data_IF_598650185722
#
_entry.id   IF_598650185722
#
_cell.length_a   1.000
_cell.length_b   1.000
_cell.length_c   1.000
_cell.angle_alpha   90.00
_cell.angle_beta   90.00
_cell.angle_gamma   90.00
#
_symmetry.space_group_name_H-M   'P 1'
#
loop_
_entity.id
_entity.type
_entity.pdbx_description
1 polymer ?
#
# COMPACT_ATOMS: atom_id res chain seq x y z
N UNK A 1 21.95 -16.63 30.73
CA UNK A 1 20.77 -16.51 31.01
C UNK A 1 19.69 -16.49 29.42
N UNK A 2 18.69 -16.87 30.08
CA UNK A 2 17.77 -16.93 28.84
C UNK A 2 17.34 -15.71 28.68
N UNK A 3 17.25 -15.47 26.93
CA UNK A 3 17.13 -13.97 26.49
C UNK A 3 15.65 -14.00 26.94
N UNK A 4 15.57 -12.60 27.26
CA UNK A 4 14.19 -12.03 27.96
C UNK A 4 13.63 -11.43 26.74
N UNK A 5 13.96 -11.30 25.75
CA UNK A 5 13.79 -10.17 24.83
C UNK A 5 12.46 -10.45 24.20
N UNK A 6 11.01 -9.97 24.14
CA UNK A 6 10.04 -10.61 23.27
C UNK A 6 10.60 -10.71 21.73
N UNK A 7 9.80 -12.06 21.64
CA UNK A 7 9.69 -12.44 20.02
C UNK A 7 8.62 -11.15 19.15
N UNK A 8 7.63 -11.12 19.75
CA UNK A 8 6.57 -9.66 19.40
C UNK A 8 6.18 -9.23 20.60
N UNK A 9 5.56 -8.17 20.24
CA UNK A 9 4.43 -7.54 21.78
C UNK A 9 3.33 -6.32 21.03
N UNK A 10 2.66 -6.12 21.27
CA UNK A 10 1.74 -4.74 21.14
C UNK A 10 2.03 -3.35 21.80
N UNK A 11 1.52 -2.66 21.11
CA UNK A 11 2.22 -1.14 21.40
C UNK A 11 1.04 -0.43 20.62
N UNK A 12 0.26 0.45 22.17
CA UNK A 12 -0.62 1.21 21.80
C UNK A 12 -0.20 2.49 22.21
N UNK A 13 0.68 3.64 21.57
CA UNK A 13 1.72 4.73 21.49
C UNK A 13 0.86 5.94 21.19
N UNK A 14 -0.25 6.18 21.82
CA UNK A 14 -1.08 7.82 21.56
C UNK A 14 -2.40 7.36 20.79
N UNK A 15 -2.98 8.15 20.17
CA UNK A 15 -3.86 8.50 19.86
C UNK A 15 -4.07 7.75 18.20
N UNK A 16 -5.33 7.52 17.61
CA UNK A 16 -5.36 7.48 16.32
C UNK A 16 -5.39 8.16 15.26
N UNK A 17 -4.47 8.34 14.64
CA UNK A 17 -4.46 9.05 13.42
C UNK A 17 -5.95 9.63 12.88
N UNK A 18 -5.74 10.65 11.86
CA UNK A 18 -7.32 10.51 11.10
C UNK A 18 -6.85 9.36 9.72
N UNK A 19 -7.70 8.71 9.86
CA UNK A 19 -7.58 7.84 8.41
C UNK A 19 -7.86 8.06 7.16
N UNK A 20 -7.58 8.40 6.13
CA UNK A 20 -8.37 8.36 4.64
C UNK A 20 -9.76 8.41 4.50
N UNK A 21 -10.50 7.29 4.82
CA UNK A 21 -12.00 7.14 5.12
C UNK A 21 -12.32 6.35 6.43
N UNK A 22 -13.74 6.93 6.92
CA UNK A 22 -14.61 7.01 8.10
C UNK A 22 -14.49 5.37 8.40
N UNK A 23 -14.89 4.74 9.96
CA UNK A 23 -14.88 3.85 10.24
C UNK A 23 -15.36 2.71 9.87
N UNK A 24 -17.21 3.35 9.39
CA UNK A 24 -17.57 2.63 8.49
C UNK A 24 -17.64 2.11 7.11
N UNK A 25 -17.06 2.78 6.61
CA UNK A 25 -16.32 2.37 4.87
C UNK A 25 -15.11 0.82 5.58
N UNK A 26 -14.20 0.81 6.37
CA UNK A 26 -13.43 -0.13 6.87
C UNK A 26 -14.18 -1.03 7.10
N UNK A 27 -15.17 -1.00 8.42
CA UNK A 27 -16.38 -2.08 9.07
C UNK A 27 -17.15 -2.67 7.34
N UNK A 28 -17.40 -2.05 6.43
CA UNK A 28 -18.16 -2.25 5.30
C UNK A 28 -17.24 -3.44 4.36
N UNK A 29 -15.65 -2.79 4.49
CA UNK A 29 -14.81 -3.44 3.65
C UNK A 29 -14.64 -4.91 4.07
N UNK A 30 -14.15 -5.25 5.72
CA UNK A 30 -13.91 -6.36 6.13
C UNK A 30 -15.71 -7.25 6.45
N UNK A 31 -16.39 -6.70 6.33
CA UNK A 31 -17.76 -7.29 6.35
C UNK A 31 -17.60 -8.18 4.91
N UNK A 32 -17.50 -7.52 4.06
CA UNK A 32 -17.57 -7.94 2.55
C UNK A 32 -16.39 -9.31 2.37
N UNK A 33 -15.09 -8.92 3.01
CA UNK A 33 -14.39 -9.94 3.05
C UNK A 33 -14.87 -11.15 4.09
N UNK A 34 -15.09 -10.81 5.09
CA UNK A 34 -15.46 -11.99 6.36
C UNK A 34 -17.18 -12.85 5.50
N UNK A 35 -17.76 -12.40 4.82
CA UNK A 35 -18.77 -13.00 3.82
C UNK A 35 -18.25 -14.40 2.78
N UNK A 36 -17.32 -13.88 2.11
CA UNK A 36 -16.29 -14.51 1.91
C UNK A 36 -16.16 -15.70 1.69
N UNK A 37 -14.96 -15.15 3.62
CA UNK A 37 -14.38 -16.22 4.01
C UNK A 37 -15.71 -17.46 4.82
N UNK A 38 -16.58 -16.72 5.08
CA UNK A 38 -17.32 -17.64 5.55
C UNK A 38 -18.30 -18.75 4.48
N UNK A 39 -18.41 -18.53 3.21
CA UNK A 39 -18.88 -19.01 2.00
C UNK A 39 -17.43 -19.60 1.91
N UNK A 40 -16.58 -20.01 2.27
CA UNK A 40 -15.57 -20.68 1.73
C UNK A 40 -15.21 -21.76 3.40
N UNK A 41 -15.20 -21.75 4.35
CA UNK A 41 -15.20 -22.22 5.39
C UNK A 41 -13.89 -21.35 5.76
N UNK A 42 -13.29 -20.66 5.77
CA UNK A 42 -11.90 -19.88 5.64
C UNK A 42 -11.92 -18.98 6.81
N UNK A 43 -11.22 -19.42 7.87
CA UNK A 43 -11.41 -18.95 9.12
C UNK A 43 -9.94 -17.25 9.36
N UNK A 44 -8.89 -17.36 8.38
CA UNK A 44 -8.43 -16.47 8.40
C UNK A 44 -7.61 -16.04 7.14
N UNK A 45 -7.20 -15.26 6.83
CA UNK A 45 -7.16 -15.07 6.12
C UNK A 45 -5.24 -13.56 6.18
N UNK A 46 -4.05 -14.16 5.49
CA UNK A 46 -3.16 -13.37 5.85
C UNK A 46 -2.86 -12.69 4.26
N UNK A 47 -2.80 -11.35 4.63
CA UNK A 47 -2.20 -10.07 3.48
C UNK A 47 -1.04 -9.77 3.35
N UNK A 48 -0.53 -9.77 2.48
CA UNK A 48 1.11 -9.62 2.46
C UNK A 48 1.04 -8.31 1.48
N UNK A 49 0.28 -8.30 0.55
CA UNK A 49 0.56 -7.25 -0.46
C UNK A 49 0.42 -5.18 0.20
N UNK A 50 1.06 -4.26 -0.25
CA UNK A 50 0.73 -3.24 0.44
C UNK A 50 -0.81 -2.96 0.11
N UNK A 51 -1.12 -2.73 -1.17
CA UNK A 51 -2.62 -2.29 -1.46
C UNK A 51 -3.47 -2.97 -0.57
N UNK A 52 -3.86 -4.36 -0.27
CA UNK A 52 -4.63 -5.50 0.35
C UNK A 52 -4.81 -4.66 1.64
N UNK A 53 -3.39 -4.76 2.29
CA UNK A 53 -3.28 -3.89 3.50
C UNK A 53 -3.63 -3.37 3.92
N UNK A 54 -3.42 -1.94 3.29
CA UNK A 54 -3.84 -0.52 3.00
C UNK A 54 -5.68 -0.65 3.02
N UNK A 55 -5.87 -1.52 2.04
CA UNK A 55 -7.17 -1.71 2.12
C UNK A 55 -8.14 -1.81 2.92
N UNK A 56 -7.52 -2.76 3.66
CA UNK A 56 -8.83 -3.41 4.78
C UNK A 56 -8.14 -2.94 6.29
N UNK A 57 -6.80 -2.67 6.19
CA UNK A 57 -6.59 -1.40 7.38
C UNK A 57 -6.17 -0.32 7.46
N UNK A 58 -6.20 0.07 6.87
CA UNK A 58 -6.00 1.61 6.34
C UNK A 58 -4.32 2.06 6.61
N UNK A 59 -3.66 0.71 7.35
CA UNK A 59 -2.39 0.81 7.79
C UNK A 59 -1.24 0.98 5.97
N UNK A 60 -0.97 2.19 5.40
CA UNK A 60 -0.11 2.33 4.31
C UNK A 60 1.21 2.10 4.54
N UNK A 61 2.38 1.75 4.29
CA UNK A 61 3.71 1.28 4.91
C UNK A 61 4.59 1.20 3.53
N UNK A 62 5.93 1.85 3.61
CA UNK A 62 6.38 1.72 2.30
C UNK A 62 7.06 -0.04 2.72
N UNK A 63 7.62 -1.09 1.92
CA UNK A 63 8.21 -1.94 2.42
C UNK A 63 9.49 -2.10 1.80
N UNK A 64 10.36 -1.85 3.05
CA UNK A 64 12.29 -1.78 3.00
C UNK A 64 12.63 -3.19 3.43
N UNK A 65 12.33 -4.16 2.68
CA UNK A 65 13.19 -5.48 3.11
C UNK A 65 12.72 -5.87 4.31
N UNK A 66 11.94 -5.80 5.27
CA UNK A 66 11.06 -6.49 6.41
C UNK A 66 9.39 -6.67 6.28
N UNK A 67 9.08 -8.27 6.44
CA UNK A 67 7.82 -8.36 5.80
C UNK A 67 7.20 -7.17 7.10
N UNK A 68 6.04 -7.12 6.14
CA UNK A 68 4.61 -7.07 6.99
C UNK A 68 3.40 -7.60 6.87
N UNK A 69 2.23 -7.66 7.63
CA UNK A 69 1.22 -7.97 7.01
C UNK A 69 0.01 -7.26 7.28
N UNK A 70 -1.12 -8.25 7.44
CA UNK A 70 -2.62 -7.78 7.60
C UNK A 70 -3.20 -9.50 7.70
N UNK A 71 -3.46 -9.94 9.26
CA UNK A 71 -4.31 -10.69 9.52
C UNK A 71 -5.83 -10.53 9.92
N UNK A 72 -6.67 -11.25 8.97
CA UNK A 72 -8.08 -11.13 8.96
C UNK A 72 -8.53 -12.08 9.47
N UNK A 73 -9.73 -11.73 10.77
CA UNK A 73 -10.10 -13.14 11.42
C UNK A 73 -11.59 -12.33 10.99
N UNK A 74 -12.09 -13.66 11.59
CA UNK A 74 -14.43 -13.31 11.53
C UNK A 74 -14.20 -12.11 12.27
N UNK A 75 -13.16 -11.87 13.49
CA UNK A 75 -13.45 -11.12 14.58
C UNK A 75 -12.35 -9.88 14.87
N UNK A 76 -11.29 -10.00 14.02
CA UNK A 76 -10.34 -8.89 14.11
C UNK A 76 -9.89 -8.78 12.46
N UNK A 77 -9.23 -7.68 12.54
CA UNK A 77 -8.25 -7.08 11.75
C UNK A 77 -6.92 -6.73 11.87
N UNK A 78 -5.72 -6.99 12.27
CA UNK A 78 -4.87 -7.10 12.64
C UNK A 78 -3.28 -7.28 11.73
N UNK A 79 -2.63 -5.98 12.09
CA UNK A 79 -1.23 -5.47 11.64
C UNK A 79 -0.41 -6.59 12.43
N UNK A 80 0.62 -6.54 11.20
CA UNK A 80 1.64 -7.48 11.75
C UNK A 80 3.27 -6.27 11.20
N UNK A 81 3.74 -5.95 11.57
CA UNK A 81 5.09 -4.88 11.36
C UNK A 81 6.56 -5.37 12.45
N UNK A 82 6.97 -4.91 11.87
CA UNK A 82 8.80 -4.36 12.30
C UNK A 82 9.00 -3.62 13.43
N UNK A 83 9.57 -3.89 14.13
CA UNK A 83 10.13 -3.25 15.78
C UNK A 83 10.56 -2.05 15.21
N UNK A 84 11.67 -1.61 14.42
CA UNK A 84 11.91 -0.70 13.66
C UNK A 84 11.39 0.32 13.31
N UNK A 85 9.48 -0.27 13.04
CA UNK A 85 8.63 0.93 12.72
C UNK A 85 7.75 0.95 13.76
N UNK A 86 7.51 0.51 14.64
CA UNK A 86 7.01 0.22 15.50
C UNK A 86 5.65 1.32 16.27
N UNK A 87 6.17 2.74 16.30
CA UNK A 87 5.70 4.18 16.53
C UNK A 87 4.43 4.00 15.46
N UNK A 88 4.58 3.48 14.26
CA UNK A 88 2.84 3.51 13.11
C UNK A 88 2.17 2.52 13.37
N UNK A 89 1.91 1.18 13.55
CA UNK A 89 0.90 0.79 12.80
C UNK A 89 -0.22 1.01 14.05
N UNK A 90 0.00 0.89 15.20
CA UNK A 90 -0.75 1.28 15.70
C UNK A 90 -1.69 2.75 15.62
N UNK A 91 -1.27 3.62 15.54
CA UNK A 91 -2.18 5.56 15.36
C UNK A 91 -2.58 4.88 13.58
N UNK A 92 -1.39 4.50 13.00
CA UNK A 92 -2.15 4.58 11.58
C UNK A 92 -3.22 3.65 11.07
N UNK A 93 -3.77 2.23 11.79
CA UNK A 93 -4.21 1.19 11.09
C UNK A 93 -5.89 1.22 11.56
N UNK A 94 -7.23 0.54 11.35
CA UNK A 94 -8.00 0.98 11.44
C UNK A 94 -8.10 -0.29 13.12
N UNK A 95 -7.61 -1.47 13.00
CA UNK A 95 -7.45 -2.73 13.59
C UNK A 95 -6.77 -2.42 14.60
N UNK A 96 -6.06 -3.59 15.18
CA UNK A 96 -5.03 -3.84 16.28
C UNK A 96 -3.80 -3.70 15.41
N UNK A 97 -2.65 -3.99 16.27
CA UNK A 97 -1.55 -4.46 15.48
C UNK A 97 -0.45 -5.07 16.92
N UNK A 98 0.37 -6.37 16.00
CA UNK A 98 1.68 -6.74 16.63
C UNK A 98 2.55 -6.73 15.76
N UNK A 99 3.66 -6.09 16.52
CA UNK A 99 5.14 -5.60 16.59
C UNK A 99 6.00 -7.01 16.51
N UNK A 100 6.99 -7.48 15.73
CA UNK A 100 7.72 -8.04 15.51
C UNK A 100 9.17 -7.84 15.61
N UNK A 101 9.83 -8.20 16.41
CA UNK A 101 11.46 -8.16 17.04
C UNK A 101 12.49 -8.92 15.86
N UNK A 102 13.42 -8.07 15.55
CA UNK A 102 14.44 -8.59 14.50
C UNK A 102 15.43 -9.48 15.42
N UNK A 103 15.24 -9.30 16.48
CA UNK A 103 16.61 -10.33 17.00
C UNK A 103 16.54 -11.93 16.99
N UNK A 104 15.55 -12.28 16.39
CA UNK A 104 15.68 -13.54 16.26
C UNK A 104 15.25 -14.32 14.84
N UNK A 105 15.43 -15.01 13.83
CA UNK A 105 15.06 -15.25 13.12
C UNK A 105 13.49 -15.93 12.63
N UNK A 106 12.37 -15.51 12.27
CA UNK A 106 11.27 -15.32 11.96
C UNK A 106 10.05 -15.75 13.08
N UNK A 107 10.73 -14.28 13.42
CA UNK A 107 10.00 -13.87 14.60
C UNK A 107 8.45 -12.73 14.13
N UNK A 108 8.58 -13.11 12.43
CA UNK A 108 7.92 -12.26 11.74
C UNK A 108 6.71 -13.21 11.85
N UNK A 109 6.91 -14.56 11.71
CA UNK A 109 5.34 -15.66 11.04
C UNK A 109 5.26 -16.11 12.72
N UNK A 110 6.05 -15.83 13.90
CA UNK A 110 5.90 -16.16 15.15
C UNK A 110 4.34 -14.92 15.68
N UNK A 111 4.55 -14.02 15.27
CA UNK A 111 3.75 -12.76 15.10
C UNK A 111 2.45 -13.24 14.63
N UNK A 112 2.36 -13.79 13.15
CA UNK A 112 1.41 -13.88 12.59
C UNK A 112 0.51 -15.39 13.44
N UNK A 113 1.27 -15.90 14.06
CA UNK A 113 1.15 -17.12 14.46
C UNK A 113 0.35 -17.21 15.41
N UNK A 114 0.71 -15.60 16.35
CA UNK A 114 -0.24 -15.50 17.78
C UNK A 114 -1.38 -14.90 17.71
N UNK A 115 -1.21 -14.46 16.15
CA UNK A 115 -3.00 -14.03 16.07
C UNK A 115 -4.06 -14.73 15.25
N UNK A 116 -3.14 -15.93 14.66
CA UNK A 116 -4.27 -16.79 13.77
C UNK A 116 -4.38 -17.63 14.67
N UNK A 117 -3.87 -18.25 15.86
CA UNK A 117 -3.86 -19.53 16.23
C UNK A 117 -3.84 -20.35 15.44
N UNK A 118 -4.53 -21.68 14.75
CA UNK A 118 -4.07 -23.11 14.61
C UNK A 118 -5.39 -23.19 13.73
N UNK A 119 -5.24 -22.22 12.04
CA UNK A 119 -6.85 -22.34 11.73
C UNK A 119 -6.46 -23.27 10.35
N UNK A 120 -6.25 -24.14 10.84
CA UNK A 120 -6.03 -25.40 9.71
C UNK A 120 -6.22 -25.22 8.38
N UNK A 121 -6.83 -23.96 7.77
CA UNK A 121 -6.92 -23.53 6.65
C UNK A 121 -6.71 -22.36 6.72
N UNK A 122 -6.23 -21.62 5.57
CA UNK A 122 -5.45 -19.81 5.45
C UNK A 122 -5.84 -19.37 4.37
N UNK A 123 -6.39 -18.07 3.99
CA UNK A 123 -6.64 -17.78 2.90
C UNK A 123 -5.19 -17.03 1.93
N UNK A 124 -4.41 -16.49 1.29
CA UNK A 124 -3.55 -15.81 0.79
C UNK A 124 -2.96 -15.56 -0.41
N UNK A 125 -2.48 -14.36 -0.62
CA UNK A 125 -2.67 -13.40 -2.19
C UNK A 125 -1.44 -14.72 -3.16
N UNK A 126 -2.12 -15.42 -3.52
CA UNK A 126 -0.92 -16.38 -4.25
C UNK A 126 -0.29 -15.65 -5.57
N UNK A 127 -0.97 -14.29 -6.12
CA UNK A 127 -0.33 -13.58 -7.27
C UNK A 127 1.17 -12.56 -6.03
N UNK A 128 1.08 -12.76 -4.52
CA UNK A 128 2.02 -11.74 -4.34
C UNK A 128 2.89 -12.57 -3.26
N UNK A 129 2.49 -13.70 -2.64
CA UNK A 129 3.14 -14.45 -1.84
C UNK A 129 4.37 -14.97 -2.19
N UNK A 130 5.42 -15.10 -2.28
CA UNK A 130 6.83 -15.80 -2.74
C UNK A 130 6.86 -17.12 -2.35
N UNK A 131 7.38 -18.17 -3.59
CA UNK A 131 7.32 -19.94 -2.38
C UNK A 131 8.27 -19.81 -1.30
N UNK A 132 9.21 -18.87 -1.25
CA UNK A 132 9.89 -19.31 0.15
C UNK A 132 8.95 -18.73 1.52
N UNK A 133 8.02 -17.53 1.25
CA UNK A 133 7.52 -17.37 2.49
C UNK A 133 6.39 -18.29 2.09
N UNK A 134 5.84 -19.10 1.44
CA UNK A 134 4.66 -20.22 1.75
C UNK A 134 5.32 -21.39 1.94
N UNK A 135 6.64 -21.80 2.00
CA UNK A 135 7.13 -23.09 2.46
C UNK A 135 7.00 -22.56 3.97
N UNK A 136 7.86 -21.00 3.97
CA UNK A 136 8.44 -20.78 5.58
C UNK A 136 7.08 -20.90 6.65
N UNK A 137 5.81 -19.74 5.93
CA UNK A 137 4.36 -20.11 6.35
C UNK A 137 3.80 -21.74 6.84
N UNK A 138 3.70 -22.39 5.94
CA UNK A 138 3.45 -23.75 6.37
C UNK A 138 3.99 -24.46 7.41
N UNK A 139 5.54 -24.39 7.07
CA UNK A 139 6.47 -25.06 8.46
C UNK A 139 6.35 -24.13 9.96
N UNK A 140 5.79 -22.94 9.71
CA UNK A 140 5.73 -22.20 11.23
C UNK A 140 4.37 -22.21 11.73
N UNK A 141 3.23 -21.81 10.89
CA UNK A 141 2.05 -22.07 11.22
C UNK A 141 1.19 -23.58 11.50
N UNK A 142 1.81 -24.54 10.88
CA UNK A 142 1.13 -25.91 10.62
C UNK A 142 0.38 -25.71 9.84
N UNK A 143 -0.13 -24.86 8.22
CA UNK A 143 -0.80 -24.82 8.15
C UNK A 143 -1.15 -26.22 7.01
N UNK A 144 -2.10 -26.84 6.95
CA UNK A 144 -2.91 -27.79 5.87
C UNK A 144 -3.43 -27.27 4.51
N UNK A 145 -3.69 -26.20 4.49
CA UNK A 145 -4.52 -25.77 3.42
C UNK A 145 -4.15 -24.30 3.48
N UNK A 146 -3.64 -23.71 2.22
CA UNK A 146 -3.18 -22.72 1.96
C UNK A 146 -3.99 -22.30 0.43
N UNK A 147 -4.91 -21.42 0.98
CA UNK A 147 -5.81 -21.36 -0.52
C UNK A 147 -5.93 -19.67 -1.23
N UNK A 148 -5.63 -19.83 -2.61
CA UNK A 148 -5.00 -18.12 -3.00
C UNK A 148 -6.72 -17.76 -3.28
N UNK A 149 -6.46 -16.18 -2.56
CA UNK A 149 -7.89 -15.04 -2.91
C UNK A 149 -7.77 -14.23 -3.55
N UNK A 150 -6.59 -14.01 -4.10
CA UNK A 150 -6.45 -12.74 -4.71
C UNK A 150 -7.68 -12.59 -6.09
N UNK A 151 -7.81 -13.46 -6.59
CA UNK A 151 -8.87 -13.16 -7.27
C UNK A 151 -10.29 -13.01 -6.80
N UNK A 152 -10.39 -13.44 -5.55
CA UNK A 152 -11.67 -12.66 -5.13
C UNK A 152 -11.97 -11.28 -4.15
N UNK A 153 -10.70 -11.43 -3.63
CA UNK A 153 -10.09 -10.39 -3.23
C UNK A 153 -10.16 -9.14 -4.42
N UNK A 154 -9.30 -9.04 -5.64
CA UNK A 154 -9.72 -8.40 -6.49
C UNK A 154 -11.21 -7.86 -6.93
N UNK A 155 -12.05 -9.15 -6.97
CA UNK A 155 -13.43 -8.64 -7.29
C UNK A 155 -14.08 -7.42 -6.29
N UNK A 156 -13.67 -7.94 -5.25
CA UNK A 156 -14.19 -7.02 -4.05
C UNK A 156 -13.92 -5.61 -3.99
N UNK A 157 -12.34 -5.48 -4.62
CA UNK A 157 -11.73 -3.96 -4.36
C UNK A 157 -12.37 -3.39 -6.11
N UNK A 158 -13.37 -4.01 -6.92
CA UNK A 158 -13.36 -3.93 -8.26
C UNK A 158 -14.14 -2.84 -8.31
N UNK A 159 -15.35 -3.02 -7.72
CA UNK A 159 -16.49 -2.22 -7.61
C UNK A 159 -16.11 -1.14 -6.44
N UNK A 160 -15.84 0.17 -6.68
CA UNK A 160 -15.89 1.35 -5.93
C UNK A 160 -16.52 1.71 -5.39
N UNK A 161 -16.61 2.19 -3.69
CA UNK A 161 -17.53 2.78 -2.65
C UNK A 161 -17.59 3.95 -2.90
N UNK A 162 -18.61 5.12 -3.02
CA UNK A 162 -18.73 6.02 -3.07
C UNK A 162 -17.71 6.75 -2.53
N UNK A 163 -16.68 7.36 -1.10
CA UNK A 163 -16.04 7.34 -0.33
C UNK A 163 -14.39 7.32 -1.41
N UNK A 164 -14.04 5.85 -2.24
CA UNK A 164 -13.29 5.70 -2.92
C UNK A 164 -13.43 6.70 -4.35
N UNK A 165 -14.58 6.57 -5.09
CA UNK A 165 -14.72 7.31 -5.94
C UNK A 165 -14.47 8.47 -5.86
N UNK A 166 -14.68 9.22 -4.28
CA UNK A 166 -14.64 11.21 -4.18
C UNK A 166 -13.05 11.24 -4.10
N UNK A 167 -12.69 10.33 -3.61
CA UNK A 167 -10.92 10.27 -3.68
C UNK A 167 -10.07 10.08 -4.58
N UNK A 168 -10.60 9.12 -5.86
CA UNK A 168 -10.08 9.14 -7.09
C UNK A 168 -10.50 10.41 -8.02
N UNK A 169 -11.42 11.16 -7.54
CA UNK A 169 -11.74 12.20 -7.94
C UNK A 169 -10.92 13.40 -7.83
N UNK A 170 -10.15 13.18 -6.55
CA UNK A 170 -9.65 14.14 -5.84
C UNK A 170 -7.84 14.03 -6.79
N UNK A 171 -7.67 12.49 -7.16
CA UNK A 171 -6.61 12.36 -7.72
C UNK A 171 -6.63 12.78 -9.17
N UNK A 172 -7.51 12.82 -9.37
CA UNK A 172 -7.64 13.32 -10.93
C UNK A 172 -7.02 14.97 -11.07
N UNK A 173 -7.93 15.28 -10.03
CA UNK A 173 -7.67 17.15 -10.05
C UNK A 173 -6.24 17.36 -10.07
N UNK A 174 -5.74 16.97 -8.67
CA UNK A 174 -4.02 16.50 -8.81
C UNK A 174 -3.66 16.64 -9.84
N UNK A 175 -3.86 15.34 -10.81
CA UNK A 175 -3.27 15.01 -11.64
C UNK A 175 -2.98 15.98 -12.58
N UNK A 176 -4.33 16.73 -13.22
CA UNK A 176 -4.26 17.99 -13.69
C UNK A 176 -3.19 19.23 -13.35
N UNK A 177 -3.24 19.38 -11.77
CA UNK A 177 -2.38 20.29 -11.26
C UNK A 177 -0.91 20.25 -11.39
N UNK A 178 -0.14 18.88 -11.56
CA UNK A 178 0.66 18.33 -12.08
C UNK A 178 0.97 18.58 -13.40
N UNK A 179 0.02 18.50 -14.04
CA UNK A 179 0.04 18.39 -15.88
C UNK A 179 0.42 20.16 -16.06
N UNK A 180 -0.45 20.73 -15.31
CA UNK A 180 -0.42 22.42 -15.75
C UNK A 180 0.91 23.06 -15.79
N UNK A 181 1.49 22.17 -14.55
CA UNK A 181 3.08 23.06 -14.17
C UNK A 181 3.95 22.37 -14.62
N UNK A 182 3.93 20.81 -15.56
CA UNK A 182 4.49 20.59 -16.52
C UNK A 182 4.71 21.41 -17.32
N UNK A 183 3.28 21.81 -17.95
CA UNK A 183 3.17 22.30 -19.54
C UNK A 183 3.95 23.89 -19.01
N UNK A 184 3.88 24.58 -18.23
CA UNK A 184 4.52 25.89 -17.48
C UNK A 184 5.63 25.78 -18.03
N UNK A 185 6.24 24.83 -17.22
CA UNK A 185 7.83 24.18 -17.23
C UNK A 185 8.92 24.15 -18.78
N UNK A 186 7.63 23.59 -19.47
CA UNK A 186 8.55 23.40 -21.04
C UNK A 186 8.77 25.25 -21.74
N UNK A 187 10.37 24.94 -22.27
CA UNK A 187 10.66 25.50 -22.59
C UNK A 187 12.31 24.93 -23.51
N UNK A 188 12.64 25.63 -24.56
CA UNK A 188 13.64 25.32 -25.10
C UNK A 188 14.92 25.42 -24.27
N UNK A 189 15.36 24.14 -24.36
CA UNK A 189 17.06 23.82 -23.35
C UNK A 189 16.52 23.36 -22.26
N UNK A 190 15.14 23.75 -21.27
CA UNK A 190 14.85 22.75 -20.38
C UNK A 190 15.18 21.36 -20.51
N UNK A 191 15.60 20.87 -19.33
CA UNK A 191 15.88 19.52 -18.85
C UNK A 191 14.60 18.44 -19.16
N UNK A 192 14.15 17.41 -19.45
CA UNK A 192 13.18 16.44 -19.39
C UNK A 192 13.13 16.19 -17.41
N UNK A 193 14.01 16.29 -16.98
CA UNK A 193 14.16 16.25 -15.53
C UNK A 193 13.49 17.34 -15.00
N UNK A 194 13.86 18.56 -15.33
CA UNK A 194 13.50 19.44 -14.25
C UNK A 194 12.40 19.42 -14.59
N UNK A 195 11.46 19.89 -15.84
CA UNK A 195 9.84 19.57 -16.29
C UNK A 195 9.38 18.34 -15.38
N UNK A 196 9.61 17.67 -15.45
CA UNK A 196 9.20 16.15 -14.85
C UNK A 196 8.95 16.53 -13.04
N UNK A 197 10.14 17.75 -12.19
CA UNK A 197 10.39 17.36 -11.10
C UNK A 197 8.76 18.56 -10.83
N UNK A 198 8.61 19.93 -11.51
CA UNK A 198 8.39 20.85 -11.53
C UNK A 198 6.79 20.27 -11.56
N UNK A 199 6.22 19.27 -11.94
CA UNK A 199 4.80 18.37 -11.77
C UNK A 199 4.80 17.64 -10.64
N UNK A 200 5.83 17.27 -10.54
CA UNK A 200 5.68 16.28 -9.16
C UNK A 200 5.50 16.94 -7.66
N UNK A 201 6.23 18.47 -7.68
CA UNK A 201 6.28 19.09 -6.94
C UNK A 201 5.15 19.68 -6.51
N UNK A 202 4.27 20.05 -7.61
CA UNK A 202 3.16 21.07 -7.27
C UNK A 202 1.85 19.65 -7.13
N UNK A 203 2.18 18.52 -7.38
CA UNK A 203 1.39 17.59 -7.14
C UNK A 203 1.58 17.04 -5.35
N UNK A 204 2.62 16.67 -5.52
CA UNK A 204 2.94 16.87 -3.83
C UNK A 204 2.88 17.57 -2.85
N UNK A 205 2.81 18.80 -3.17
CA UNK A 205 2.40 20.30 -2.19
C UNK A 205 1.04 20.38 -2.28
N UNK A 206 0.04 19.97 -3.47
CA UNK A 206 -1.54 20.30 -3.48
C UNK A 206 -2.38 18.61 -2.74
N UNK A 207 -1.72 17.70 -2.81
CA UNK A 207 -1.94 16.52 -2.01
C UNK A 207 -1.43 16.87 -0.02
N UNK A 208 -0.42 17.65 0.33
CA UNK A 208 -0.44 18.15 1.50
C UNK A 208 -0.84 19.00 2.23
N UNK A 209 -1.96 19.78 0.95
CA UNK A 209 -2.35 21.05 1.75
C UNK A 209 -4.18 20.04 1.45
N UNK A 210 -4.69 19.55 0.40
CA UNK A 210 -5.95 19.01 0.93
C UNK A 210 -6.11 17.47 1.71
N UNK A 211 -5.17 16.99 1.64
CA UNK A 211 -5.50 15.69 1.85
C UNK A 211 -4.02 15.52 2.76
N UNK A 212 -4.26 16.29 4.52
CA UNK A 212 -2.86 16.23 5.29
C UNK A 212 -2.87 14.88 6.21
N UNK A 213 -4.09 13.93 5.67
CA UNK A 213 -3.94 12.93 6.43
C UNK A 213 -3.36 11.57 5.43
N UNK A 214 -3.21 12.20 4.15
CA UNK A 214 -2.19 11.25 3.53
C UNK A 214 -0.82 11.21 3.36
N UNK A 215 0.00 10.73 4.60
CA UNK A 215 1.32 11.20 4.62
C UNK A 215 2.63 10.06 3.86
N UNK A 216 1.76 9.41 3.23
CA UNK A 216 2.70 8.14 2.21
C UNK A 216 2.30 9.31 0.95
N UNK A 217 4.14 9.23 0.51
CA UNK A 217 4.24 9.97 -0.68
C UNK A 217 4.76 8.76 -1.71
N UNK A 218 4.26 8.65 -2.98
CA UNK A 218 4.84 7.88 -3.77
C UNK A 218 4.64 8.68 -5.37
N UNK A 219 4.26 9.98 -5.76
CA UNK A 219 3.82 10.71 -6.38
C UNK A 219 5.29 10.76 -7.65
N UNK A 220 4.86 10.37 -8.82
CA UNK A 220 5.84 10.95 -9.82
C UNK A 220 5.14 11.12 -11.34
N UNK A 221 6.17 11.65 -12.62
CA UNK A 221 5.86 12.17 -13.53
C UNK A 221 6.85 11.58 -14.71
N UNK A 222 6.31 11.03 -15.94
CA UNK A 222 6.91 10.43 -16.43
C UNK A 222 7.17 12.33 -17.50
N UNK A 223 7.91 12.41 -17.96
CA UNK A 223 8.25 13.11 -19.22
C UNK A 223 8.91 12.91 -20.38
N UNK A 224 9.12 13.06 -21.36
CA UNK A 224 10.01 11.98 -22.45
C UNK A 224 9.51 13.13 -23.07
N UNK A 225 10.87 13.70 -24.37
CA UNK A 225 11.04 14.45 -25.40
C UNK A 225 11.77 13.69 -26.52
N UNK A 226 11.45 13.98 -27.57
CA UNK A 226 12.03 13.77 -28.96
C UNK A 226 12.11 12.18 -29.22
N UNK A 227 13.98 11.85 -29.51
CA UNK A 227 13.72 9.81 -29.16
C UNK A 227 13.13 9.51 -28.17
N UNK A 228 13.35 10.10 -26.95
CA UNK A 228 12.84 9.79 -25.98
C UNK A 228 11.13 9.10 -25.97
N UNK A 229 10.29 9.56 -26.72
CA UNK A 229 9.20 9.44 -27.21
C UNK A 229 8.95 8.30 -27.60
N UNK A 230 10.09 7.62 -28.16
CA UNK A 230 9.93 6.01 -29.12
C UNK A 230 9.21 4.93 -27.68
N UNK A 231 9.35 5.06 -26.55
CA UNK A 231 8.59 4.01 -25.81
C UNK A 231 7.94 5.14 -24.86
N UNK A 232 6.85 4.30 -24.47
CA UNK A 232 5.72 4.71 -23.76
C UNK A 232 6.27 4.96 -22.01
N UNK A 233 7.24 4.37 -21.84
CA UNK A 233 7.86 4.20 -20.18
C UNK A 233 9.35 4.13 -20.46
N UNK A 234 9.99 5.43 -21.09
CA UNK A 234 11.30 5.34 -21.14
C UNK A 234 11.25 6.05 -19.67
N UNK A 235 13.08 6.07 -19.56
CA UNK A 235 12.83 6.97 -18.25
C UNK A 235 13.09 8.43 -18.15
N UNK A 236 12.46 9.14 -17.73
CA UNK A 236 12.97 10.68 -17.26
C UNK A 236 14.12 10.90 -17.24
N UNK A 237 14.77 11.44 -18.58
CA UNK A 237 16.67 11.86 -18.34
C UNK A 237 16.92 13.41 -18.21
N UNK A 238 18.10 13.29 -18.31
CA UNK A 238 18.78 14.80 -18.56
C UNK A 238 18.58 15.38 -20.05
N UNK A 239 18.06 14.80 -21.11
CA UNK A 239 17.99 15.30 -22.41
C UNK A 239 17.46 16.56 -22.34
N UNK A 240 17.82 18.00 -23.17
CA UNK A 240 17.54 18.53 -23.43
C UNK A 240 16.80 19.04 -24.21
N UNK A 241 15.23 20.04 -24.23
CA UNK A 241 14.26 20.18 -24.91
C UNK A 241 14.60 20.78 -26.18
N UNK A 242 14.20 20.50 -27.24
CA UNK A 242 14.39 21.05 -28.70
C UNK A 242 13.06 21.81 -29.54
N UNK A 243 13.35 22.90 -29.92
CA UNK A 243 12.23 22.86 -31.12
C UNK A 243 12.12 21.50 -32.16
N UNK A 244 10.93 21.38 -32.01
CA UNK A 244 10.15 20.43 -33.29
C UNK A 244 9.96 19.00 -31.61
N UNK A 245 10.69 19.05 -30.63
CA UNK A 245 10.48 18.01 -30.61
C UNK A 245 8.84 17.39 -29.93
N UNK A 246 8.36 15.97 -30.06
CA UNK A 246 7.17 15.30 -29.33
C UNK A 246 7.59 15.15 -28.10
N UNK A 247 6.13 15.20 -27.18
CA UNK A 247 6.48 15.21 -25.64
C UNK A 247 5.63 14.43 -25.66
N UNK A 248 5.86 13.64 -24.51
CA UNK A 248 4.57 12.50 -24.11
C UNK A 248 5.13 12.90 -22.48
N UNK A 249 4.13 12.63 -21.98
CA UNK A 249 3.26 13.21 -20.01
C UNK A 249 2.16 12.19 -19.90
N UNK A 250 2.97 11.57 -18.50
CA UNK A 250 1.84 11.35 -17.84
C UNK A 250 2.16 11.23 -16.12
N UNK A 251 1.08 12.16 -15.46
CA UNK A 251 1.11 12.23 -13.76
C UNK A 251 0.80 11.43 -12.87
N UNK A 252 1.34 10.97 -12.34
CA UNK A 252 0.81 9.69 -11.01
C UNK A 252 0.97 10.00 -9.62
N UNK A 253 -0.30 10.87 -9.19
CA UNK A 253 -0.52 11.34 -7.85
C UNK A 253 -0.81 9.71 -7.04
N UNK A 254 -0.01 9.52 -5.91
CA UNK A 254 -0.90 8.65 -4.53
C UNK A 254 -1.32 9.42 -4.09
N UNK A 255 -2.63 9.23 -3.98
CA UNK A 255 -3.66 9.60 -2.29
C UNK A 255 -3.96 8.61 -1.17
N UNK A 256 -3.41 8.03 -0.50
CA UNK A 256 -3.97 7.29 0.81
C UNK A 256 -3.91 5.98 0.07
N UNK A 257 -3.10 5.86 -0.78
CA UNK A 257 -2.93 4.19 -2.16
C UNK A 257 -3.49 3.97 -2.68
N UNK A 258 -4.47 5.06 -3.32
CA UNK A 258 -4.61 5.42 -4.96
C UNK A 258 -4.66 6.05 -5.63
N UNK A 259 -3.32 5.64 -6.66
CA UNK A 259 -2.97 5.86 -7.74
C UNK A 259 -4.38 6.71 -8.92
N UNK A 260 -4.02 7.77 -9.65
CA UNK A 260 -4.96 8.41 -10.83
C UNK A 260 -3.66 8.59 -11.62
N UNK A 261 -3.98 8.96 -12.76
CA UNK A 261 -3.01 9.30 -13.86
C UNK A 261 -3.81 9.98 -14.90
N UNK A 262 -3.11 11.23 -15.93
CA UNK A 262 -3.60 12.16 -16.42
C UNK A 262 -2.61 11.62 -17.74
#
# INVERSE_FOLDING_TARGET
MADTRPDFFTLENGDKATLPFAADEYAGRLARLRQMMSDRDMPAVLFTSMHNIAYYSGFLYCSFGRPYGCVVTQDRCTTISANIDAGQPWRRSFGDNVIFTDWKRDNYWRAVASVLGQPGRLGIEGDHMTLAAERTCREMLGIAVLEDIAPDVMTLRMIKSAAEIALITDGARVADIGGAAVKEAIRVGAREIDVAMAGRDAMELAIAEAHPEAEYRDTWVWFQSGINTDGAHNPVTGRKLRAGDLLSLNTFPLISGYYTAL
#
